data_IF_075504547967
#
_entry.id   IF_075504547967
#
_cell.length_a   1.000
_cell.length_b   1.000
_cell.length_c   1.000
_cell.angle_alpha   90.00
_cell.angle_beta   90.00
_cell.angle_gamma   90.00
#
_symmetry.space_group_name_H-M   'P 1'
#
loop_
_entity.id
_entity.type
_entity.pdbx_description
1 polymer ?
#
# COMPACT_ATOMS: atom_id res chain seq x y z
N UNK A 1 2.23 -15.18 2.42
CA UNK A 1 2.31 -15.37 3.30
C UNK A 1 2.80 -16.05 4.18
N UNK A 2 3.17 -15.32 5.52
CA UNK A 2 4.47 -16.05 6.33
C UNK A 2 3.77 -17.21 7.40
N UNK A 3 3.80 -17.99 8.27
CA UNK A 3 3.59 -18.67 9.18
C UNK A 3 3.65 -17.34 10.32
N UNK A 4 2.80 -16.93 11.26
CA UNK A 4 2.29 -16.32 12.63
C UNK A 4 1.40 -17.13 13.27
N UNK A 5 2.61 -17.64 14.33
CA UNK A 5 2.14 -18.25 15.67
C UNK A 5 1.43 -19.31 15.66
N UNK A 6 0.01 -18.97 15.13
CA UNK A 6 -0.97 -19.82 14.56
C UNK A 6 -1.63 -19.91 13.28
N UNK A 7 -1.31 -18.64 12.86
CA UNK A 7 -1.87 -18.76 11.47
C UNK A 7 -1.04 -17.87 10.46
N UNK A 8 -1.90 -17.51 9.04
CA UNK A 8 -1.19 -16.79 8.26
C UNK A 8 -1.47 -15.23 8.38
N UNK A 9 -0.28 -14.56 8.20
CA UNK A 9 -0.03 -13.06 7.71
C UNK A 9 -0.03 -12.87 6.49
N UNK A 10 -0.43 -11.83 5.74
CA UNK A 10 -0.10 -10.68 4.18
C UNK A 10 1.03 -9.88 4.56
N UNK A 11 2.32 -10.26 4.38
CA UNK A 11 3.22 -9.73 4.03
C UNK A 11 2.94 -8.62 2.89
N UNK A 12 2.31 -8.92 2.03
CA UNK A 12 2.55 -8.19 0.23
C UNK A 12 1.01 -7.48 0.50
N UNK A 13 0.48 -8.14 -0.67
CA UNK A 13 -1.01 -7.73 -1.02
C UNK A 13 -1.94 -8.40 0.36
N UNK A 14 -3.14 -7.25 0.71
CA UNK A 14 -4.10 -7.93 1.77
C UNK A 14 -5.72 -8.58 0.96
N UNK A 15 -5.63 -7.08 -0.10
CA UNK A 15 -7.10 -7.38 -0.28
C UNK A 15 -7.21 -7.48 -1.73
N UNK A 16 -8.36 -7.83 -2.46
CA UNK A 16 -8.84 -7.81 -3.58
C UNK A 16 -9.80 -6.39 -3.34
N UNK A 17 -9.32 -5.31 -4.17
CA UNK A 17 -9.88 -4.14 -4.15
C UNK A 17 -10.95 -4.29 -5.21
N UNK A 18 -12.22 -3.78 -4.01
CA UNK A 18 -13.59 -3.82 -5.51
C UNK A 18 -13.81 -5.15 -6.05
N UNK A 19 -13.64 -6.39 -4.98
CA UNK A 19 -13.99 -7.61 -5.45
C UNK A 19 -15.54 -8.14 -6.32
N UNK A 20 -15.53 -7.37 -7.21
CA UNK A 20 -16.78 -7.45 -8.85
C UNK A 20 -16.76 -8.32 -9.81
N UNK A 21 -17.83 -8.72 -10.69
CA UNK A 21 -17.30 -9.50 -12.12
C UNK A 21 -16.71 -8.71 -12.59
N UNK A 22 -15.95 -7.21 -12.68
CA UNK A 22 -15.14 -6.61 -13.63
C UNK A 22 -14.00 -7.07 -12.69
N UNK A 23 -13.37 -7.29 -11.67
CA UNK A 23 -11.87 -7.58 -11.38
C UNK A 23 -11.95 -8.96 -11.80
N UNK A 24 -10.62 -9.16 -12.63
CA UNK A 24 -10.22 -10.55 -13.12
C UNK A 24 -9.73 -11.46 -11.64
N UNK A 25 -9.36 -10.92 -10.44
CA UNK A 25 -8.22 -11.65 -9.60
C UNK A 25 -9.95 -11.84 -8.75
N UNK A 26 -10.95 -11.45 -8.55
CA UNK A 26 -11.60 -11.71 -7.80
C UNK A 26 -12.90 -13.04 -8.64
N UNK A 27 -12.63 -12.74 -10.34
CA UNK A 27 -13.30 -14.02 -10.89
C UNK A 27 -12.18 -15.34 -10.88
N UNK A 28 -10.72 -15.24 -10.81
CA UNK A 28 -9.92 -16.39 -10.54
C UNK A 28 -9.91 -17.01 -9.31
N UNK A 29 -10.01 -15.80 -8.14
CA UNK A 29 -10.49 -16.39 -6.92
C UNK A 29 -11.72 -16.92 -6.84
N UNK A 30 -12.92 -16.73 -6.92
CA UNK A 30 -14.17 -17.18 -7.36
C UNK A 30 -14.31 -18.64 -7.60
N UNK A 31 -13.50 -18.71 -9.15
CA UNK A 31 -12.83 -20.06 -9.86
C UNK A 31 -12.40 -21.24 -9.05
N UNK A 32 -11.14 -20.80 -8.28
CA UNK A 32 -10.43 -21.59 -7.61
C UNK A 32 -11.15 -21.95 -6.25
N UNK A 33 -12.64 -21.02 -5.66
CA UNK A 33 -12.86 -21.42 -4.62
C UNK A 33 -12.33 -20.37 -3.01
N UNK A 34 -11.21 -19.27 -3.55
CA UNK A 34 -10.60 -19.16 -2.58
C UNK A 34 -10.98 -17.72 -1.61
N UNK A 35 -12.43 -17.32 -2.03
CA UNK A 35 -13.29 -16.56 -1.59
C UNK A 35 -13.68 -17.06 -0.28
N UNK A 36 -14.00 -16.12 0.78
CA UNK A 36 -14.86 -16.65 2.19
C UNK A 36 -16.01 -16.27 1.43
N UNK A 37 -17.43 -16.63 2.04
CA UNK A 37 -18.30 -16.71 2.05
C UNK A 37 -19.45 -15.43 1.88
N UNK A 38 -19.01 -14.25 2.58
CA UNK A 38 -19.22 -12.88 2.37
C UNK A 38 -18.91 -12.35 1.46
N UNK A 39 -17.79 -12.02 0.94
CA UNK A 39 -17.14 -12.12 -0.78
C UNK A 39 -18.10 -12.05 -1.74
N UNK A 40 -18.34 -14.07 -1.55
CA UNK A 40 -19.17 -14.45 -2.97
C UNK A 40 -20.92 -13.53 -3.02
N UNK A 41 -21.38 -12.73 -2.21
CA UNK A 41 -22.20 -12.57 -2.00
C UNK A 41 -23.00 -11.17 -3.13
N UNK A 42 -23.48 -11.29 -4.03
CA UNK A 42 -24.15 -10.03 -5.04
C UNK A 42 -24.39 -8.88 -4.28
N UNK A 43 -24.60 -8.89 -2.46
CA UNK A 43 -24.77 -7.68 -1.55
C UNK A 43 -23.07 -6.63 -1.84
N UNK A 44 -22.35 -7.75 -1.25
CA UNK A 44 -21.33 -7.53 -1.36
C UNK A 44 -20.15 -6.86 -2.39
N UNK A 45 -20.91 -6.80 -3.79
CA UNK A 45 -20.25 -6.79 -5.17
C UNK A 45 -20.69 -5.44 -5.78
N UNK A 46 -22.09 -5.33 -4.72
CA UNK A 46 -22.86 -4.16 -5.35
C UNK A 46 -22.24 -3.01 -5.02
N UNK A 47 -21.68 -3.12 -3.63
CA UNK A 47 -21.33 -1.90 -2.78
C UNK A 47 -20.01 -0.99 -3.28
N UNK A 48 -20.76 0.18 -3.34
CA UNK A 48 -19.77 1.60 -4.00
C UNK A 48 -19.44 2.07 -3.06
N UNK A 49 -18.57 1.49 -2.49
CA UNK A 49 -18.04 1.61 -1.08
C UNK A 49 -16.64 2.87 -1.44
N UNK A 50 -15.88 2.99 -2.73
CA UNK A 50 -14.82 3.58 -3.25
C UNK A 50 -13.67 2.89 -2.60
N UNK A 51 -13.59 1.61 -1.84
CA UNK A 51 -12.50 0.78 -0.79
C UNK A 51 -13.13 0.28 0.30
N UNK A 52 -12.04 0.39 1.29
CA UNK A 52 -12.18 -0.57 2.46
C UNK A 52 -12.96 -0.48 3.05
N UNK A 53 -13.70 -1.56 3.79
CA UNK A 53 -15.07 -1.79 4.51
C UNK A 53 -15.50 -0.89 5.43
N UNK A 54 -16.17 -0.40 6.41
CA UNK A 54 -16.56 0.39 7.34
C UNK A 54 -15.98 -0.66 8.39
N UNK A 55 -14.54 -0.71 8.76
CA UNK A 55 -14.56 -1.72 10.03
C UNK A 55 -15.00 -1.26 11.53
N UNK A 56 -15.54 -1.94 12.59
CA UNK A 56 -15.45 -0.48 13.48
C UNK A 56 -14.46 -0.50 14.12
N UNK A 57 -14.30 0.77 14.00
CA UNK A 57 -12.87 1.42 14.61
C UNK A 57 -13.20 2.25 16.28
N UNK A 58 -11.71 2.06 16.60
CA UNK A 58 -11.95 3.23 17.87
C UNK A 58 -10.80 4.25 17.03
N UNK A 59 -10.68 5.72 17.89
CA UNK A 59 -9.70 6.22 17.81
C UNK A 59 -8.58 6.77 19.01
N UNK A 60 -7.57 6.73 18.67
CA UNK A 60 -7.14 6.94 20.23
C UNK A 60 -6.24 8.31 19.60
N UNK A 61 -6.30 9.02 20.43
CA UNK A 61 -5.18 9.98 20.51
C UNK A 61 -3.83 10.47 21.32
N UNK A 62 -3.13 10.50 20.82
CA UNK A 62 -1.50 10.64 21.67
C UNK A 62 -1.79 11.01 22.97
N UNK A 63 -2.93 11.78 23.55
CA UNK A 63 -3.14 11.78 24.81
C UNK A 63 -3.88 10.53 25.85
N UNK A 64 -4.12 9.83 24.94
CA UNK A 64 -4.00 8.41 25.80
C UNK A 64 -5.90 8.52 25.96
N UNK A 65 -6.69 9.47 25.32
CA UNK A 65 -7.51 9.46 25.07
C UNK A 65 -8.43 8.66 23.87
N UNK A 66 -9.81 8.13 24.13
CA UNK A 66 -10.53 8.10 23.05
C UNK A 66 -10.96 9.30 22.52
N UNK A 67 -11.36 9.70 21.06
CA UNK A 67 -11.02 10.86 20.73
C UNK A 67 -12.79 10.68 20.35
N UNK A 68 -13.68 11.53 20.06
CA UNK A 68 -15.15 12.15 19.51
C UNK A 68 -15.71 11.60 18.82
N UNK A 69 -16.28 10.25 17.98
CA UNK A 69 -16.40 9.83 17.11
C UNK A 69 -17.25 11.06 15.88
N UNK A 70 -17.86 12.03 16.56
CA UNK A 70 -18.31 13.30 15.85
C UNK A 70 -17.44 14.03 15.34
N UNK A 71 -16.16 14.08 16.00
CA UNK A 71 -15.18 14.85 15.83
C UNK A 71 -14.27 14.64 14.55
N UNK A 72 -14.25 13.24 14.75
CA UNK A 72 -13.16 12.48 14.20
C UNK A 72 -13.66 12.73 12.82
N UNK A 73 -14.87 12.32 12.84
CA UNK A 73 -15.94 11.65 11.14
C UNK A 73 -16.34 13.32 10.67
N UNK A 74 -16.23 14.54 10.96
CA UNK A 74 -16.26 15.88 10.57
C UNK A 74 -15.18 16.30 10.01
N UNK A 75 -13.81 15.51 10.34
CA UNK A 75 -12.62 16.09 9.82
C UNK A 75 -12.23 14.79 8.60
N UNK A 76 -12.79 14.05 8.58
CA UNK A 76 -12.74 12.76 7.65
C UNK A 76 -13.51 13.46 6.58
N UNK A 77 -14.87 13.31 6.59
CA UNK A 77 -16.04 13.86 5.74
C UNK A 77 -15.18 15.19 5.02
N UNK A 78 -14.36 16.16 5.55
CA UNK A 78 -13.84 17.38 4.70
C UNK A 78 -12.84 16.77 4.09
N UNK A 79 -11.93 15.52 4.49
CA UNK A 79 -10.90 15.19 3.60
C UNK A 79 -11.08 14.38 2.28
N UNK A 80 -12.43 13.75 2.92
CA UNK A 80 -12.45 12.69 1.74
C UNK A 80 -13.10 13.43 0.54
N UNK A 81 -13.96 14.58 0.77
CA UNK A 81 -14.52 15.22 -0.20
C UNK A 81 -13.48 16.45 -0.60
N UNK A 82 -11.95 16.49 0.30
CA UNK A 82 -11.41 17.20 -1.11
C UNK A 82 -10.61 16.44 -1.43
N UNK A 83 -10.56 15.23 -1.46
CA UNK A 83 -9.66 14.29 -2.31
C UNK A 83 -10.54 13.48 -3.02
N UNK A 84 -11.96 13.65 -3.04
CA UNK A 84 -13.12 13.65 -4.39
C UNK A 84 -12.85 14.81 -4.89
N UNK A 85 -12.81 15.73 -4.77
CA UNK A 85 -12.75 17.23 -5.59
C UNK A 85 -10.99 17.45 -6.91
N UNK A 86 -10.11 16.70 -6.63
CA UNK A 86 -9.37 16.38 -6.97
C UNK A 86 -9.37 15.64 -8.35
N UNK A 87 -10.58 15.08 -8.70
CA UNK A 87 -11.00 14.55 -9.99
C UNK A 87 -10.90 16.23 -11.04
N UNK A 88 -11.49 16.60 -10.58
CA UNK A 88 -12.22 18.31 -11.57
C UNK A 88 -10.79 18.26 -12.39
N UNK A 89 -9.74 17.95 -11.62
CA UNK A 89 -8.13 18.40 -12.16
C UNK A 89 -7.66 17.41 -13.74
N UNK A 90 -8.20 16.06 -13.41
CA UNK A 90 -7.93 14.83 -14.57
C UNK A 90 -7.78 15.32 -16.00
N UNK A 91 -7.04 15.50 -16.64
CA UNK A 91 -6.78 15.86 -17.95
C UNK A 91 -6.25 17.16 -18.12
N UNK A 92 -6.28 17.95 -16.99
CA UNK A 92 -5.84 19.07 -16.59
C UNK A 92 -4.21 19.97 -17.30
N UNK A 93 -4.00 20.60 -18.36
CA UNK A 93 -3.20 21.14 -18.89
C UNK A 93 -2.04 21.42 -17.28
N UNK A 94 -2.64 22.61 -17.41
CA UNK A 94 -2.35 23.52 -16.05
C UNK A 94 -3.01 23.51 -14.79
N UNK A 95 -2.70 22.61 -13.56
CA UNK A 95 -3.76 21.88 -12.12
C UNK A 95 -3.28 23.21 -11.86
N UNK A 96 -3.88 23.64 -10.55
CA UNK A 96 -3.56 24.53 -9.74
C UNK A 96 -2.37 24.85 -8.95
N UNK A 97 -2.13 23.35 -8.73
CA UNK A 97 -1.04 22.56 -7.59
C UNK A 97 -0.37 21.79 -8.37
N UNK A 98 0.98 21.53 -8.42
CA UNK A 98 1.34 20.31 -9.46
C UNK A 98 1.37 18.48 -8.26
N UNK A 99 0.91 19.24 -7.00
CA UNK A 99 0.45 18.27 -6.84
C UNK A 99 -0.84 17.86 -5.76
N UNK A 100 -1.21 16.61 -5.00
CA UNK A 100 -2.58 16.51 -4.55
C UNK A 100 -2.35 17.22 -3.14
N UNK A 101 -1.32 16.79 -2.47
CA UNK A 101 -0.75 16.94 -1.31
C UNK A 101 -0.64 18.83 -0.95
N UNK A 102 -0.09 19.37 -2.12
CA UNK A 102 -0.37 20.95 -1.93
C UNK A 102 -1.82 21.40 -2.21
N UNK A 103 -2.37 21.12 -2.91
CA UNK A 103 -4.04 21.37 -3.20
C UNK A 103 -4.97 21.03 -1.93
N UNK A 104 -4.54 20.00 -1.32
CA UNK A 104 -5.23 19.71 -0.10
C UNK A 104 -5.19 20.36 1.04
N UNK A 105 -3.79 20.72 1.45
CA UNK A 105 -3.05 21.40 2.17
C UNK A 105 -3.37 23.40 1.74
N UNK A 106 -3.82 23.54 0.95
CA UNK A 106 -4.46 24.75 0.40
C UNK A 106 -5.70 25.19 1.11
N UNK A 107 -6.29 24.12 0.55
CA UNK A 107 -7.82 23.83 0.88
C UNK A 107 -7.72 23.80 2.68
N UNK A 108 -7.53 22.92 2.95
CA UNK A 108 -7.47 23.07 4.58
C UNK A 108 -7.42 24.42 5.59
N UNK A 109 -6.66 25.09 4.55
CA UNK A 109 -5.93 26.14 5.43
C UNK A 109 -6.76 27.15 5.21
N UNK A 110 -7.76 27.04 4.16
CA UNK A 110 -9.13 28.24 3.99
C UNK A 110 -9.95 27.84 4.83
N UNK A 111 -10.52 26.27 5.11
CA UNK A 111 -11.90 25.89 5.31
C UNK A 111 -11.91 25.36 6.50
N UNK A 112 -10.79 25.11 7.73
CA UNK A 112 -10.72 24.61 8.86
C UNK A 112 -11.24 25.93 9.51
N UNK A 113 -10.19 27.05 9.62
CA UNK A 113 -10.95 28.26 10.59
C UNK A 113 -11.76 28.78 10.48
N UNK A 114 -13.10 28.40 9.39
CA UNK A 114 -14.00 28.77 9.62
C UNK A 114 -15.25 27.33 10.56
N UNK A 115 -14.57 26.53 10.12
CA UNK A 115 -15.36 25.12 10.64
C UNK A 115 -15.40 25.01 12.15
N UNK A 116 -14.17 25.02 12.50
CA UNK A 116 -13.93 24.94 13.85
C UNK A 116 -14.53 25.99 14.77
N UNK A 117 -15.36 26.65 14.42
CA UNK A 117 -16.19 27.70 15.30
C UNK A 117 -15.42 28.96 16.17
N UNK A 118 -14.37 29.02 15.35
CA UNK A 118 -13.20 29.70 16.43
C UNK A 118 -12.79 29.25 17.78
N UNK A 119 -13.04 28.16 17.85
CA UNK A 119 -12.27 27.15 19.09
C UNK A 119 -11.06 27.15 19.03
N UNK A 120 -10.20 26.72 19.54
CA UNK A 120 -8.16 26.51 19.03
C UNK A 120 -8.26 25.50 19.56
N UNK A 121 -8.77 24.51 20.29
CA UNK A 121 -8.55 23.40 20.32
C UNK A 121 -9.42 21.93 19.70
N UNK A 122 -10.58 22.64 19.38
CA UNK A 122 -11.30 21.78 18.18
C UNK A 122 -10.71 21.98 16.83
N UNK A 123 -10.35 23.59 16.57
CA UNK A 123 -9.16 23.71 15.40
C UNK A 123 -8.15 22.64 15.22
N UNK A 124 -7.48 22.43 16.94
CA UNK A 124 -6.18 22.26 16.64
C UNK A 124 -6.29 20.19 16.50
N UNK A 125 -7.65 19.87 17.03
CA UNK A 125 -8.04 18.22 17.20
C UNK A 125 -8.36 18.31 15.55
N UNK A 126 -9.25 19.21 14.68
CA UNK A 126 -9.54 19.28 13.45
C UNK A 126 -8.03 18.90 12.47
N UNK A 127 -6.98 19.85 12.87
CA UNK A 127 -6.12 19.80 11.92
C UNK A 127 -5.14 18.05 12.72
N UNK A 128 -4.82 17.75 13.54
CA UNK A 128 -4.22 16.19 14.25
C UNK A 128 -5.27 14.96 13.18
N UNK A 129 -6.60 14.74 13.26
CA UNK A 129 -7.07 13.88 11.89
C UNK A 129 -7.09 14.10 10.29
N UNK A 130 -6.98 15.63 10.56
CA UNK A 130 -6.46 15.70 8.95
C UNK A 130 -5.29 15.36 9.08
N UNK A 131 -4.51 15.27 9.47
CA UNK A 131 -2.80 14.67 9.61
C UNK A 131 -2.67 13.27 9.64
N UNK A 132 -3.36 12.78 10.58
CA UNK A 132 -3.74 11.13 10.09
C UNK A 132 -4.61 10.68 8.77
N UNK A 133 -5.21 11.69 8.12
CA UNK A 133 -5.90 11.07 6.95
C UNK A 133 -4.89 11.35 5.97
N UNK A 134 -3.97 12.51 5.71
CA UNK A 134 -2.92 12.20 4.68
C UNK A 134 -2.12 10.74 4.92
N UNK A 135 -1.59 10.94 6.16
CA UNK A 135 -0.71 9.69 6.04
C UNK A 135 -1.64 8.17 6.16
N UNK A 136 -2.82 7.92 5.77
CA UNK A 136 -3.63 7.11 5.65
C UNK A 136 -3.45 7.11 4.03
N UNK A 137 -3.82 8.50 3.76
CA UNK A 137 -3.30 8.56 1.97
C UNK A 137 -2.29 7.73 1.31
N UNK A 138 -1.19 8.34 2.55
CA UNK A 138 0.09 8.19 1.99
C UNK A 138 0.52 6.48 1.50
N UNK A 139 -0.13 5.84 2.84
CA UNK A 139 -0.34 4.39 2.63
C UNK A 139 -1.00 3.69 1.64
N UNK A 140 -2.11 4.53 1.02
CA UNK A 140 -2.92 3.93 -0.14
C UNK A 140 -2.07 4.34 -1.84
N UNK A 141 -1.70 5.31 -1.41
CA UNK A 141 -0.88 5.95 -2.51
C UNK A 141 0.44 5.19 -2.84
N UNK A 142 1.06 4.83 -1.76
CA UNK A 142 2.14 4.16 -1.23
C UNK A 142 3.56 5.17 -1.75
N UNK A 143 3.03 6.59 -1.10
CA UNK A 143 4.13 7.51 -1.39
C UNK A 143 4.70 7.93 0.27
N UNK A 144 5.84 8.35 0.25
CA UNK A 144 6.41 9.69 1.74
C UNK A 144 5.66 10.63 1.78
N UNK A 145 5.11 10.92 0.79
CA UNK A 145 4.32 12.54 0.97
C UNK A 145 2.85 12.37 -0.10
N UNK A 146 2.14 12.72 0.13
CA UNK A 146 0.94 13.47 -1.33
C UNK A 146 1.28 14.87 -1.56
N UNK A 147 2.25 15.01 -1.41
CA UNK A 147 3.14 16.23 -2.38
C UNK A 147 3.91 15.55 -3.55
N UNK A 148 3.67 14.63 -3.20
CA UNK A 148 4.96 13.52 -4.42
C UNK A 148 4.14 12.88 -5.38
N UNK A 149 2.60 12.74 -4.91
CA UNK A 149 1.63 12.68 -5.99
C UNK A 149 1.07 13.88 -6.70
N UNK A 150 1.43 13.82 -8.16
CA UNK A 150 1.15 14.64 -9.22
C UNK A 150 -0.67 14.69 -9.26
N UNK A 151 -0.84 16.49 -9.17
CA UNK A 151 -2.99 16.64 -8.99
C UNK A 151 -3.55 15.96 -10.35
N UNK A 152 -2.92 15.90 -11.34
CA UNK A 152 -3.57 15.79 -12.85
C UNK A 152 -4.08 14.26 -13.24
N UNK A 153 -2.75 13.46 -12.76
CA UNK A 153 -3.10 12.28 -13.11
C UNK A 153 -4.32 11.38 -12.21
N UNK A 154 -4.01 12.03 -10.75
CA UNK A 154 -4.92 11.04 -9.76
C UNK A 154 -6.22 11.03 -10.12
N UNK A 155 -7.07 11.55 -10.48
CA UNK A 155 -8.17 11.20 -10.84
C UNK A 155 -8.31 9.98 -11.68
N UNK A 156 -7.32 9.67 -12.53
CA UNK A 156 -7.57 8.75 -13.38
C UNK A 156 -7.60 7.20 -13.08
N UNK A 157 -7.15 7.02 -11.61
CA UNK A 157 -7.04 5.33 -10.65
C UNK A 157 -8.99 5.53 -10.83
N UNK A 158 -9.06 4.35 -11.20
CA UNK A 158 -10.71 3.56 -11.34
C UNK A 158 -10.49 2.70 -10.05
N UNK A 159 -11.32 2.73 -8.87
CA UNK A 159 -11.75 1.92 -8.14
C UNK A 159 -13.55 1.51 -8.62
N UNK A 160 -13.19 -0.15 -8.75
CA UNK A 160 -13.62 -1.20 -8.60
C UNK A 160 -15.00 -1.12 -7.71
N UNK A 161 -16.13 -1.49 -7.97
CA UNK A 161 -17.27 -1.87 -7.21
C UNK A 161 -16.95 -2.87 -6.04
N UNK A 162 -17.50 -3.01 -4.65
CA UNK A 162 -16.94 -3.76 -3.77
C UNK A 162 -16.82 -3.79 -2.82
N UNK A 163 -17.18 -4.25 -1.26
CA UNK A 163 -16.70 -4.05 -0.12
C UNK A 163 -15.32 -5.25 -0.23
N UNK A 164 -13.92 -4.50 -0.50
CA UNK A 164 -12.57 -5.07 -0.39
C UNK A 164 -12.53 -6.45 0.37
N UNK A 165 -11.98 -7.34 0.00
CA UNK A 165 -11.98 -8.86 0.47
C UNK A 165 -10.76 -9.71 0.81
N UNK A 166 -10.57 -10.48 1.34
CA UNK A 166 -9.15 -10.67 1.94
C UNK A 166 -9.46 -12.45 1.28
N UNK A 167 -7.97 -13.10 1.17
CA UNK A 167 -8.42 -14.28 1.36
C UNK A 167 -7.98 -15.71 2.36
N UNK A 168 -9.00 -16.07 2.88
CA UNK A 168 -8.73 -16.76 4.59
C UNK A 168 -7.85 -17.92 4.11
N UNK A 169 -7.42 -18.47 3.19
CA UNK A 169 -6.31 -19.35 2.87
C UNK A 169 -4.96 -18.71 2.65
N UNK A 170 -4.74 -17.23 2.39
CA UNK A 170 -3.92 -16.28 2.40
C UNK A 170 -3.78 -16.32 0.57
N UNK A 171 -3.25 -15.05 0.95
CA UNK A 171 -3.52 -14.51 -1.36
C UNK A 171 -1.85 -15.37 -1.47
N UNK A 172 -1.62 -16.10 -1.43
CA UNK A 172 -0.28 -17.00 -2.25
C UNK A 172 -0.92 -18.02 -2.43
N UNK A 173 -2.11 -18.32 -2.00
CA UNK A 173 -2.90 -19.56 -2.97
C UNK A 173 -3.18 -19.33 -4.21
N UNK A 174 -3.82 -18.40 -4.63
CA UNK A 174 -3.80 -17.29 -5.88
C UNK A 174 -2.82 -18.07 -6.56
N UNK A 175 -1.52 -17.21 -6.59
CA UNK A 175 -0.65 -17.41 -7.01
C UNK A 175 0.04 -19.14 -7.41
N UNK A 176 -0.20 -19.94 -6.09
CA UNK A 176 -0.26 -21.37 -6.48
C UNK A 176 -1.09 -22.04 -7.23
N UNK A 177 -2.43 -21.53 -6.98
CA UNK A 177 -3.38 -21.99 -8.19
C UNK A 177 -2.66 -22.21 -9.48
N UNK A 178 -2.69 -20.41 -9.64
CA UNK A 178 -2.32 -20.54 -11.28
C UNK A 178 -0.68 -20.96 -11.75
N UNK A 179 -0.10 -21.14 -10.85
CA UNK A 179 1.46 -22.37 -11.13
C UNK A 179 0.82 -23.68 -11.15
N UNK A 180 -0.13 -24.21 -10.29
CA UNK A 180 -0.51 -25.40 -10.78
C UNK A 180 -0.84 -26.10 -11.88
N UNK A 181 -1.79 -24.08 -12.65
CA UNK A 181 -2.31 -24.99 -14.36
C UNK A 181 -1.50 -24.83 -14.71
N UNK A 182 0.14 -24.52 -14.85
CA UNK A 182 1.11 -24.58 -15.63
C UNK A 182 1.62 -25.88 -16.18
N UNK A 183 2.44 -26.18 -17.06
CA UNK A 183 3.19 -27.17 -17.30
C UNK A 183 4.47 -27.77 -15.95
N UNK A 184 4.68 -28.53 -15.87
CA UNK A 184 5.91 -28.87 -15.04
C UNK A 184 7.26 -28.37 -15.46
N UNK A 185 8.05 -27.92 -14.79
CA UNK A 185 8.82 -26.98 -15.07
C UNK A 185 9.30 -25.64 -15.91
N UNK A 186 8.15 -25.24 -16.11
CA UNK A 186 7.70 -23.35 -16.39
C UNK A 186 8.09 -22.42 -15.93
N UNK A 187 8.51 -22.64 -14.97
CA UNK A 187 9.16 -21.81 -13.86
C UNK A 187 9.92 -22.34 -12.98
N UNK A 188 11.42 -21.36 -13.25
CA UNK A 188 12.89 -21.74 -12.54
C UNK A 188 12.65 -20.86 -11.21
N UNK A 189 12.77 -21.16 -10.39
CA UNK A 189 13.19 -20.46 -9.05
C UNK A 189 14.79 -20.45 -8.89
N UNK A 190 15.50 -19.54 -8.52
CA UNK A 190 16.59 -18.84 -8.35
C UNK A 190 17.24 -18.90 -9.06
N UNK A 191 16.62 -18.67 -10.05
CA UNK A 191 17.33 -17.99 -11.46
C UNK A 191 17.20 -16.54 -11.83
N UNK A 192 17.97 -15.61 -10.90
CA UNK A 192 18.11 -14.69 -11.41
C UNK A 192 18.45 -13.91 -12.62
N UNK A 193 17.79 -13.40 -13.08
CA UNK A 193 18.39 -12.54 -14.78
C UNK A 193 18.88 -11.74 -14.11
N UNK A 194 21.03 -11.46 -14.69
CA UNK A 194 21.32 -10.44 -14.50
C UNK A 194 21.11 -9.41 -15.79
N UNK A 195 20.80 -9.84 -16.92
CA UNK A 195 21.04 -9.01 -18.28
C UNK A 195 20.64 -9.60 -19.77
N UNK A 196 19.69 -8.80 -20.02
CA UNK A 196 18.96 -9.32 -21.27
C UNK A 196 19.44 -8.31 -22.57
N UNK A 197 20.24 -9.40 -23.79
CA UNK A 197 20.33 -8.70 -24.81
C UNK A 197 19.34 -9.18 -25.56
N UNK A 198 19.00 -7.79 -26.58
CA UNK A 198 17.81 -7.68 -27.18
C UNK A 198 18.35 -7.17 -28.48
N UNK A 199 17.59 -7.26 -29.87
CA UNK A 199 18.40 -6.95 -31.10
C UNK A 199 19.51 -7.56 -31.51
N UNK A 200 19.51 -8.33 -30.83
CA UNK A 200 20.95 -9.42 -31.47
C UNK A 200 20.56 -10.57 -32.47
N UNK A 201 21.60 -11.01 -33.01
CA UNK A 201 21.85 -12.74 -33.61
C UNK A 201 22.48 -13.66 -32.85
N UNK A 202 22.02 -14.24 -32.13
CA UNK A 202 22.40 -15.59 -31.18
C UNK A 202 22.05 -16.54 -31.38
N UNK A 203 23.20 -17.57 -31.55
CA UNK A 203 22.76 -18.79 -31.51
C UNK A 203 23.32 -19.92 -30.72
N UNK A 204 22.66 -21.07 -30.62
CA UNK A 204 23.13 -22.27 -29.88
C UNK A 204 24.43 -22.49 -30.11
N UNK A 205 25.25 -23.30 -29.01
CA UNK A 205 26.69 -23.59 -28.90
C UNK A 205 26.37 -25.02 -30.58
N UNK A 206 27.08 -25.14 -31.59
CA UNK A 206 26.69 -26.32 -32.19
C UNK A 206 25.83 -26.24 -33.14
N UNK A 207 24.69 -25.57 -33.08
CA UNK A 207 24.03 -25.24 -34.02
C UNK A 207 23.20 -24.10 -35.15
N UNK A 208 23.59 -23.66 -35.91
CA UNK A 208 24.19 -22.56 -36.94
C UNK A 208 22.82 -22.37 -37.45
N UNK A 209 21.71 -23.36 -37.09
CA UNK A 209 20.54 -23.74 -38.22
C UNK A 209 19.40 -21.88 -37.74
N UNK A 210 19.49 -22.26 -36.12
CA UNK A 210 18.25 -20.99 -35.24
C UNK A 210 19.15 -20.19 -35.01
N UNK A 211 18.50 -19.07 -35.18
CA UNK A 211 18.83 -18.00 -34.99
C UNK A 211 18.16 -16.71 -34.27
N UNK A 212 18.31 -16.73 -33.10
CA UNK A 212 17.35 -15.88 -32.13
C UNK A 212 17.83 -14.69 -31.62
N UNK A 213 16.32 -13.26 -31.67
CA UNK A 213 16.85 -11.87 -31.74
C UNK A 213 17.62 -11.25 -30.45
N UNK A 214 17.33 -12.26 -28.97
CA UNK A 214 17.46 -12.08 -27.39
C UNK A 214 17.77 -13.55 -26.95
N UNK A 215 18.78 -12.43 -26.19
CA UNK A 215 19.64 -13.55 -25.03
C UNK A 215 19.84 -13.10 -23.89
N UNK A 216 19.15 -14.22 -22.78
CA UNK A 216 18.86 -13.38 -21.34
C UNK A 216 20.26 -14.25 -20.80
N UNK A 217 20.71 -13.92 -19.76
CA UNK A 217 22.24 -14.04 -18.97
C UNK A 217 21.47 -14.18 -17.40
N UNK A 218 21.88 -15.52 -16.96
CA UNK A 218 21.21 -15.54 -15.22
C UNK A 218 22.63 -14.64 -14.72
N UNK A 219 22.52 -15.02 -13.56
CA UNK A 219 23.46 -14.58 -12.34
C UNK A 219 24.37 -15.65 -11.80
N UNK A 220 24.07 -16.58 -12.30
CA UNK A 220 24.62 -17.90 -12.22
C UNK A 220 25.40 -18.19 -13.49
N UNK A 221 25.15 -17.55 -14.18
CA UNK A 221 26.21 -17.63 -15.64
C UNK A 221 25.50 -18.73 -17.09
N UNK A 222 23.81 -19.07 -16.53
CA UNK A 222 23.08 -20.15 -16.96
C UNK A 222 22.31 -18.74 -18.55
N UNK A 223 22.54 -19.29 -19.44
CA UNK A 223 21.81 -18.44 -21.12
C UNK A 223 20.94 -18.82 -21.56
N UNK A 224 20.04 -18.41 -22.03
CA UNK A 224 18.78 -18.98 -22.38
C UNK A 224 18.33 -17.96 -24.13
N UNK A 225 17.63 -19.06 -24.87
CA UNK A 225 17.78 -17.75 -26.06
C UNK A 225 16.45 -17.86 -26.33
N UNK A 226 15.84 -16.71 -26.97
CA UNK A 226 14.48 -16.29 -26.89
C UNK A 226 13.93 -15.59 -28.14
N UNK A 227 12.94 -16.13 -29.02
CA UNK A 227 12.11 -15.18 -29.82
C UNK A 227 11.75 -13.62 -29.04
N UNK A 228 11.15 -13.88 -27.75
CA UNK A 228 10.42 -13.04 -27.09
C UNK A 228 11.09 -12.99 -25.20
N UNK A 229 11.20 -11.80 -25.14
CA UNK A 229 10.96 -12.02 -23.31
C UNK A 229 10.06 -10.80 -22.74
N UNK A 230 9.09 -11.06 -21.85
CA UNK A 230 8.44 -10.31 -20.95
C UNK A 230 9.27 -9.94 -19.49
N UNK A 231 9.43 -8.46 -19.57
CA UNK A 231 9.79 -8.36 -18.33
C UNK A 231 9.00 -8.02 -17.48
N UNK A 232 8.81 -8.47 -16.44
CA UNK A 232 7.58 -8.25 -14.84
C UNK A 232 8.41 -7.97 -14.09
N UNK A 233 9.76 -7.39 -13.69
CA UNK A 233 10.77 -7.37 -12.36
C UNK A 233 9.37 -5.67 -11.95
N UNK A 234 9.71 -5.60 -10.83
CA UNK A 234 9.31 -4.07 -10.02
C UNK A 234 9.58 -2.77 -10.63
N UNK A 235 8.98 -2.08 -10.65
CA UNK A 235 9.53 -0.75 -10.98
C UNK A 235 10.50 -0.34 -9.90
N UNK A 236 10.86 -0.90 -8.76
CA UNK A 236 11.98 -0.14 -8.42
C UNK A 236 13.28 -1.22 -8.44
N UNK A 237 13.26 -2.08 -8.84
CA UNK A 237 14.11 -3.04 -9.86
C UNK A 237 14.67 -2.12 -11.03
N UNK A 238 13.55 -2.05 -11.82
CA UNK A 238 14.01 -0.86 -13.00
C UNK A 238 14.91 0.36 -12.90
N UNK A 239 14.38 0.86 -11.53
CA UNK A 239 14.92 2.44 -11.44
C UNK A 239 16.20 2.27 -11.31
N UNK A 240 16.43 1.31 -10.38
CA UNK A 240 17.84 0.97 -9.83
C UNK A 240 18.89 0.40 -11.09
N UNK A 241 18.44 -0.68 -12.17
CA UNK A 241 18.76 -1.43 -12.68
C UNK A 241 18.88 -1.87 -14.50
N UNK A 242 17.90 -0.70 -14.81
CA UNK A 242 17.62 -0.42 -16.02
C UNK A 242 18.39 -0.12 -17.15
N UNK A 243 19.79 0.75 -17.04
CA UNK A 243 20.85 0.72 -17.66
C UNK A 243 22.00 -0.18 -17.70
N UNK A 244 22.19 -1.27 -17.28
CA UNK A 244 22.84 -2.28 -16.64
C UNK A 244 22.25 -3.46 -17.46
N UNK A 245 20.59 -4.00 -16.98
CA UNK A 245 19.67 -4.66 -17.18
C UNK A 245 19.56 -5.32 -18.99
N UNK A 246 19.47 -4.10 -19.73
CA UNK A 246 19.21 -4.08 -20.75
C UNK A 246 20.70 -3.45 -21.79
N UNK A 247 20.63 -4.56 -22.76
CA UNK A 247 21.62 -3.92 -23.85
C UNK A 247 21.15 -4.80 -25.32
N UNK A 248 21.08 -3.72 -25.85
CA UNK A 248 21.47 -2.47 -26.03
C UNK A 248 20.48 -2.02 -24.78
N UNK A 249 20.48 -0.18 -24.60
CA UNK A 249 19.97 0.25 -23.11
C UNK A 249 18.13 0.75 -24.00
N UNK A 250 17.33 0.53 -23.30
CA UNK A 250 16.14 1.44 -23.40
C UNK A 250 16.05 2.61 -24.30
N UNK A 251 14.82 2.59 -24.99
CA UNK A 251 14.39 3.84 -25.87
C UNK A 251 14.49 5.10 -24.76
N UNK A 252 15.10 6.25 -24.93
CA UNK A 252 15.07 6.94 -24.00
C UNK A 252 13.95 7.32 -23.36
N UNK A 253 12.63 7.54 -24.72
CA UNK A 253 11.04 7.90 -23.90
C UNK A 253 10.90 7.07 -22.81
N UNK A 254 10.79 5.27 -22.98
CA UNK A 254 10.79 4.76 -21.65
C UNK A 254 11.80 4.35 -20.43
N UNK A 255 13.06 4.82 -20.31
CA UNK A 255 14.03 5.36 -19.71
C UNK A 255 13.36 6.32 -18.40
N UNK A 256 12.70 7.48 -19.85
CA UNK A 256 12.44 8.62 -18.86
C UNK A 256 11.14 8.02 -17.68
N UNK A 257 10.34 7.41 -18.68
CA UNK A 257 9.25 6.89 -18.03
C UNK A 257 9.61 6.17 -16.40
N UNK A 258 10.35 4.94 -16.43
CA UNK A 258 11.00 4.94 -15.34
C UNK A 258 11.43 5.66 -14.12
N UNK A 259 12.61 6.90 -15.03
CA UNK A 259 12.85 7.73 -13.63
C UNK A 259 12.10 8.47 -13.03
N UNK A 260 10.74 9.15 -14.02
CA UNK A 260 9.18 9.95 -13.33
C UNK A 260 8.40 9.09 -12.54
N UNK A 261 7.99 8.01 -12.93
CA UNK A 261 7.28 7.15 -12.31
C UNK A 261 7.26 7.03 -10.67
N UNK A 262 6.51 7.67 -10.01
CA UNK A 262 6.90 6.93 -8.19
C UNK A 262 6.55 5.36 -8.24
N UNK A 263 7.52 4.92 -6.99
CA UNK A 263 8.04 3.87 -6.17
C UNK A 263 7.87 3.98 -4.77
N UNK A 264 6.88 3.67 -4.08
CA UNK A 264 7.67 4.50 -2.70
C UNK A 264 7.02 3.09 -1.95
N UNK A 265 7.67 2.72 -0.26
CA UNK A 265 7.49 1.91 0.32
C UNK A 265 6.25 1.91 1.65
N UNK A 266 5.61 0.59 1.82
CA UNK A 266 4.55 1.05 2.54
C UNK A 266 4.74 -0.61 2.93
N UNK A 267 4.61 -0.49 4.58
CA UNK A 267 4.66 -1.79 5.28
C UNK A 267 3.89 -2.24 6.70
N UNK A 268 4.23 -3.73 6.75
CA UNK A 268 3.12 -4.24 8.00
C UNK A 268 4.32 -4.54 9.09
N UNK A 269 3.53 -4.10 10.29
CA UNK A 269 3.90 -4.62 11.57
C UNK A 269 3.23 -5.39 12.08
N UNK A 270 3.83 -6.72 12.13
CA UNK A 270 2.19 -7.61 12.89
C UNK A 270 2.70 -7.69 14.62
N UNK A 271 1.88 -7.39 15.52
CA UNK A 271 2.25 -7.62 16.89
C UNK A 271 1.11 -8.81 17.12
N UNK A 272 1.66 -9.82 18.22
CA UNK A 272 0.92 -10.87 19.14
C UNK A 272 0.50 -10.55 20.09
N UNK A 273 -0.02 -10.67 20.82
CA UNK A 273 -0.52 -10.61 22.08
C UNK A 273 -0.99 -12.15 22.79
N UNK A 274 -0.49 -12.10 24.37
CA UNK A 274 -0.91 -13.23 24.65
C UNK A 274 -2.91 -13.16 25.37
N UNK A 275 -3.04 -11.96 25.36
CA UNK A 275 -4.65 -11.79 25.54
C UNK A 275 -4.89 -10.17 24.63
N UNK A 276 -6.17 -10.07 24.02
CA UNK A 276 -6.54 -8.54 23.18
C UNK A 276 -7.08 -7.92 24.82
N UNK A 277 -6.05 -6.56 24.99
CA UNK A 277 -6.92 -5.58 25.04
C UNK A 277 -7.49 -4.77 24.82
N UNK A 278 -8.02 -4.83 23.62
CA UNK A 278 -9.24 -4.04 22.32
C UNK A 278 -10.45 -4.53 22.66
N UNK A 279 -11.64 -4.67 22.29
CA UNK A 279 -12.88 -4.50 22.17
C UNK A 279 -13.31 -5.49 21.24
N UNK A 280 -13.76 -7.29 21.38
CA UNK A 280 -14.25 -7.88 20.80
C UNK A 280 -14.29 -7.66 19.44
N UNK A 281 -15.49 -6.42 19.37
CA UNK A 281 -15.88 -5.74 18.36
C UNK A 281 -15.46 -4.79 17.53
N UNK A 282 -13.68 -4.55 18.09
CA UNK A 282 -12.90 -3.42 16.96
C UNK A 282 -12.33 -4.63 15.92
N UNK A 283 -12.23 -3.45 14.84
CA UNK A 283 -11.26 -4.43 13.51
C UNK A 283 -10.22 -3.31 13.37
N UNK A 284 -10.22 -2.06 13.64
CA UNK A 284 -9.30 -1.00 13.92
C UNK A 284 -8.89 -0.20 14.89
N UNK A 285 -7.73 -0.06 15.31
CA UNK A 285 -7.50 0.81 16.57
C UNK A 285 -6.73 1.91 15.66
N UNK A 286 -7.18 3.19 15.41
CA UNK A 286 -6.83 4.02 14.48
C UNK A 286 -5.90 5.26 15.91
N UNK A 287 -4.91 5.83 15.17
CA UNK A 287 -4.03 6.59 16.25
C UNK A 287 -4.10 8.15 15.62
N UNK A 288 -4.38 9.12 15.97
CA UNK A 288 -4.00 10.74 16.03
C UNK A 288 -3.26 11.24 17.01
N UNK A 289 -2.23 11.64 16.17
CA UNK A 289 -1.10 12.15 17.13
C UNK A 289 -1.55 13.84 17.32
N UNK A 290 -2.03 14.51 18.13
CA UNK A 290 -2.71 15.51 18.54
C UNK A 290 -2.08 16.99 18.67
N UNK A 291 -0.67 16.64 18.55
CA UNK A 291 0.53 18.08 18.40
C UNK A 291 0.73 17.93 17.10
N UNK A 292 0.35 16.62 15.94
CA UNK A 292 0.62 17.55 14.76
C UNK A 292 -0.51 17.73 13.78
N UNK A 293 0.18 18.81 12.48
CA UNK A 293 -1.06 19.49 11.43
C UNK A 293 -0.42 19.21 10.19
N UNK A 294 -1.31 19.17 9.17
CA UNK A 294 -1.09 19.13 8.09
C UNK A 294 -0.58 20.14 7.64
N UNK A 295 -0.69 21.13 7.74
CA UNK A 295 0.04 22.76 7.75
C UNK A 295 1.11 22.92 8.22
N UNK A 296 1.96 21.97 8.81
CA UNK A 296 3.56 22.10 9.12
C UNK A 296 4.30 21.03 8.63
N UNK A 297 5.57 21.89 8.50
CA UNK A 297 6.62 20.45 8.47
C UNK A 297 6.52 19.11 9.59
N UNK A 298 6.62 17.98 9.11
CA UNK A 298 7.21 16.98 9.90
C UNK A 298 8.33 17.16 10.33
N UNK A 299 8.69 16.71 11.48
CA UNK A 299 10.13 16.86 11.94
C UNK A 299 10.77 15.59 10.69
N UNK A 300 12.18 16.38 10.96
CA UNK A 300 13.35 15.49 9.88
C UNK A 300 13.73 14.20 11.00
N UNK A 301 13.73 14.21 11.98
CA UNK A 301 14.07 13.66 13.15
C UNK A 301 13.46 12.08 12.87
N UNK A 302 13.57 11.58 12.10
CA UNK A 302 13.04 10.27 12.02
C UNK A 302 13.59 9.35 12.75
N UNK A 303 14.77 9.07 13.45
CA UNK A 303 14.91 8.19 15.10
C UNK A 303 14.13 8.61 16.24
N UNK A 304 13.69 9.78 16.20
CA UNK A 304 12.77 10.18 17.16
C UNK A 304 11.19 10.10 16.98
N UNK A 305 11.11 9.85 15.98
CA UNK A 305 9.47 10.20 15.66
C UNK A 305 9.12 9.37 14.23
N UNK A 306 9.90 8.19 13.63
CA UNK A 306 8.91 7.83 12.36
C UNK A 306 7.78 7.10 12.35
N UNK A 307 7.47 6.51 14.21
CA UNK A 307 6.29 5.85 14.77
C UNK A 307 5.07 6.79 14.59
N UNK A 308 5.00 7.80 14.54
CA UNK A 308 3.94 8.80 14.24
C UNK A 308 3.81 8.84 12.89
N UNK A 309 4.33 7.99 11.84
CA UNK A 309 3.61 8.09 10.43
C UNK A 309 2.77 6.80 10.52
N UNK A 310 3.01 5.92 11.56
CA UNK A 310 1.73 4.58 11.40
C UNK A 310 0.39 5.45 11.74
N UNK A 311 -0.23 4.52 10.86
CA UNK A 311 -2.20 5.02 10.72
C UNK A 311 -2.75 4.34 11.55
N UNK A 312 -2.59 3.18 12.33
CA UNK A 312 -3.26 2.47 13.02
C UNK A 312 -2.84 1.19 12.91
N UNK A 313 -3.87 0.81 13.58
CA UNK A 313 -3.26 -1.18 13.46
C UNK A 313 -5.13 -2.08 13.28
N UNK A 314 -5.08 -2.38 12.29
CA UNK A 314 -6.01 -3.48 12.15
C UNK A 314 -5.85 -4.56 12.89
N UNK A 315 -7.08 -5.47 13.05
CA UNK A 315 -7.32 -6.43 13.63
C UNK A 315 -7.03 -8.06 13.16
N UNK A 316 -6.57 -8.38 12.77
CA UNK A 316 -6.61 -9.71 11.94
C UNK A 316 -7.41 -10.39 12.52
N UNK A 317 -8.99 -10.77 11.85
CA UNK A 317 -10.18 -11.76 11.90
C UNK A 317 -10.04 -12.98 11.09
N UNK A 318 -10.46 -13.85 11.63
CA UNK A 318 -11.28 -14.06 12.90
C UNK A 318 -9.96 -14.86 14.18
N UNK A 319 -10.10 -14.24 15.39
CA UNK A 319 -9.05 -14.84 16.36
C UNK A 319 -8.51 -16.45 16.19
N UNK A 320 -10.01 -16.88 16.36
CA UNK A 320 -9.87 -18.71 16.04
C UNK A 320 -8.61 -19.01 15.04
N UNK A 321 -8.47 -17.92 13.84
CA UNK A 321 -7.58 -18.24 12.83
C UNK A 321 -5.84 -17.46 13.15
N UNK A 322 -6.10 -16.14 13.50
CA UNK A 322 -4.72 -16.20 13.70
C UNK A 322 -4.18 -15.65 15.02
N UNK A 323 -5.08 -15.92 15.90
CA UNK A 323 -4.59 -15.05 17.48
C UNK A 323 -4.85 -13.89 17.44
N UNK A 324 -4.45 -13.20 18.86
CA UNK A 324 -4.84 -11.94 19.17
C UNK A 324 -3.42 -11.20 18.41
N UNK A 325 -3.45 -10.90 17.14
CA UNK A 325 -2.76 -10.07 16.33
C UNK A 325 -3.61 -8.58 15.59
N UNK A 326 -2.72 -7.96 16.03
CA UNK A 326 -2.22 -6.18 15.29
C UNK A 326 -1.39 -6.51 13.97
N UNK A 327 -2.55 -5.58 13.10
CA UNK A 327 -1.56 -5.53 11.78
C UNK A 327 -1.31 -3.89 12.09
N UNK A 328 -0.13 -3.66 11.84
CA UNK A 328 0.30 -1.81 11.87
C UNK A 328 0.53 -1.61 10.56
N UNK A 329 0.25 -0.24 9.92
CA UNK A 329 0.29 0.16 8.62
C UNK A 329 1.08 1.33 8.86
N UNK A 330 2.53 1.76 7.82
CA UNK A 330 3.44 2.69 7.83
C UNK A 330 4.23 2.94 6.24
N UNK A 331 3.94 3.78 6.16
CA UNK A 331 4.38 4.57 4.28
C UNK A 331 5.69 5.66 4.75
N UNK A 332 6.03 5.48 3.53
CA UNK A 332 7.19 6.41 3.04
C UNK A 332 8.63 6.53 3.85
N UNK A 333 9.69 7.36 3.74
CA UNK A 333 10.51 7.21 4.93
C UNK A 333 11.01 6.41 6.12
N UNK A 334 9.89 7.45 6.87
CA UNK A 334 9.46 6.60 7.94
C UNK A 334 9.18 4.91 7.85
N UNK A 335 9.09 4.39 7.20
CA UNK A 335 8.79 3.21 7.04
C UNK A 335 10.43 2.69 6.41
N UNK A 336 10.78 3.24 5.67
CA UNK A 336 12.33 2.64 5.30
C UNK A 336 12.82 2.65 6.53
N UNK A 337 13.06 3.99 7.30
CA UNK A 337 13.93 3.69 8.60
C UNK A 337 13.04 2.78 9.64
N UNK A 338 12.24 2.61 9.39
CA UNK A 338 11.88 1.21 10.40
C UNK A 338 12.32 0.42 9.87
N UNK A 339 12.44 -0.34 8.88
CA UNK A 339 13.51 -1.49 7.83
C UNK A 339 14.91 -1.54 8.66
N UNK A 340 15.74 -0.56 8.78
CA UNK A 340 16.69 -0.41 9.52
C UNK A 340 17.01 -1.19 10.81
N UNK A 341 16.08 -0.86 11.42
CA UNK A 341 15.66 -1.22 12.81
C UNK A 341 15.30 -2.78 13.25
N UNK A 342 16.20 -2.74 14.24
CA UNK A 342 15.99 -4.87 14.64
C UNK A 342 14.25 -5.07 15.61
N UNK A 343 13.89 -6.26 15.37
CA UNK A 343 12.50 -6.51 15.28
C UNK A 343 12.06 -6.00 16.61
N UNK A 344 13.96 -6.19 17.97
CA UNK A 344 13.24 -5.79 19.48
C UNK A 344 13.01 -4.26 19.43
N UNK A 345 13.99 -3.43 18.54
CA UNK A 345 13.36 -2.03 18.78
C UNK A 345 12.22 -1.39 17.96
N UNK A 346 11.65 -2.16 17.16
CA UNK A 346 10.16 -1.62 16.50
C UNK A 346 9.07 -2.25 17.21
N UNK A 347 9.46 -3.38 17.91
CA UNK A 347 8.40 -4.12 19.32
C UNK A 347 8.62 -3.56 20.68
N UNK A 348 9.68 -2.68 20.97
CA UNK A 348 9.77 -1.83 22.33
C UNK A 348 9.07 -0.57 21.82
N UNK A 349 9.47 0.16 20.41
CA UNK A 349 8.55 1.73 19.99
C UNK A 349 6.95 1.48 19.92
N UNK A 350 6.73 0.10 19.30
CA UNK A 350 5.51 0.01 18.99
C UNK A 350 4.07 -0.56 20.42
N UNK A 351 4.86 -1.16 21.26
CA UNK A 351 4.31 -1.13 22.85
C UNK A 351 4.47 0.22 23.53
N UNK A 352 5.54 1.24 23.54
CA UNK A 352 4.95 2.08 24.03
C UNK A 352 4.34 3.34 23.16
N UNK A 353 4.35 2.99 21.87
CA UNK A 353 3.00 3.76 21.34
C UNK A 353 1.78 2.89 21.67
N UNK A 354 1.18 1.56 21.99
CA UNK A 354 0.15 1.20 22.04
C UNK A 354 -0.35 1.35 23.62
N UNK A 355 0.52 1.64 24.59
CA UNK A 355 0.89 2.00 25.81
C UNK A 355 0.14 3.77 26.04
N UNK A 356 0.94 4.34 25.10
CA UNK A 356 0.69 5.76 25.32
C UNK A 356 -1.31 6.32 24.94
N UNK A 357 -1.47 5.26 23.26
CA UNK A 357 -2.70 5.63 23.34
C UNK A 357 -3.91 4.94 24.00
N UNK A 358 -3.58 4.35 24.83
CA UNK A 358 -4.45 2.85 25.49
C UNK A 358 -4.89 4.30 27.11
N UNK A 359 -3.80 4.82 27.48
CA UNK A 359 -3.48 5.27 28.56
C UNK A 359 -3.23 3.92 29.65
#
# INVERSE_FOLDING_TARGET
SLPAASGLAEMGAHWIHGPSPGNPVFCLASRYGLLGPEAAREENQQVEAGGHPPMPSVTYGSSGKVLSPEAVREARDLFYALLASTRAFQGSKEPPWPSVGQYVRAEIARTVPTMAGGQEDARRLQLAVLAACLKLECCISGTHSMDLVALEPFGEYVSLPGLDCTFPGGYSSLAERLLSDLPEGTVLLNKAVRTIQWQGSFREEGDDARVFPVRVECEDGDVFLADHVIVTVPLGFLKEHHQEFFQPPLPERKAQAIRHLGFGTNNKIFLEFEQPFWEPQQQLLEVVWEDESPLEEPSADLEANWYKKLIGFVVLQPPEQHGHVLCGFIAGEESEHMETLSDAEVLSAMTRVLRTMTG
#
